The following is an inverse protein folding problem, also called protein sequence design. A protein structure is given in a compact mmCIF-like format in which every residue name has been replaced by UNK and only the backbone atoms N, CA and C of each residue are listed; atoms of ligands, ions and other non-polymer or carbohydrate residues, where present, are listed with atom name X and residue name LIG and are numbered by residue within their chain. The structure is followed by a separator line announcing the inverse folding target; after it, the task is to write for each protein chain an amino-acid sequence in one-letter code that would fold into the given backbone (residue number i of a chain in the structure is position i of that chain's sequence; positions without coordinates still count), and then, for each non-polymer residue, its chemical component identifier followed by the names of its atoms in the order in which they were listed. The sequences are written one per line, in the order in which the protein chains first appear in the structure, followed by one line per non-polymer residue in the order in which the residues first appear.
data_IF_038766647635
#
_entry.id   IF_038766647635
#
_cell.length_a   1.000
_cell.length_b   1.000
_cell.length_c   1.000
_cell.angle_alpha   90.00
_cell.angle_beta   90.00
_cell.angle_gamma   90.00
#
_symmetry.space_group_name_H-M   'P 1'
#
loop_
_entity.id
_entity.type
_entity.pdbx_description
1 polymer ?
#
# COMPACT_ATOMS: atom_id res chain seq x y z
N UNK A 1 77.71 -9.53 14.27
CA UNK A 1 78.66 -9.87 15.19
C UNK A 1 78.16 -10.42 16.18
N UNK A 2 78.01 -11.99 15.62
CA UNK A 2 78.86 -13.61 16.33
C UNK A 2 77.34 -13.68 17.45
N UNK A 3 76.94 -14.74 17.33
CA UNK A 3 77.38 -16.14 17.71
C UNK A 3 76.06 -16.27 19.19
N UNK A 4 75.63 -17.55 19.66
CA UNK A 4 75.87 -18.91 18.66
C UNK A 4 74.80 -19.76 19.86
N UNK A 5 73.87 -20.40 19.20
CA UNK A 5 73.31 -21.95 19.69
C UNK A 5 73.32 -22.57 21.36
N UNK A 6 72.46 -22.81 21.34
CA UNK A 6 72.90 -24.56 21.87
C UNK A 6 71.72 -25.25 21.66
N UNK A 7 71.53 -26.24 20.99
CA UNK A 7 70.22 -27.43 21.43
C UNK A 7 70.79 -27.91 22.77
N UNK A 8 69.19 -28.23 22.96
CA UNK A 8 69.18 -30.06 23.90
C UNK A 8 67.67 -30.31 23.27
N UNK A 9 67.60 -31.82 23.16
CA UNK A 9 66.38 -32.27 23.07
C UNK A 9 66.15 -32.95 24.45
N UNK A 10 65.00 -32.73 24.55
CA UNK A 10 64.26 -34.32 25.14
C UNK A 10 62.55 -34.68 24.44
N UNK A 11 62.75 -35.78 23.89
CA UNK A 11 61.67 -36.17 24.08
C UNK A 11 60.58 -36.98 25.07
N UNK A 12 59.23 -36.49 24.44
CA UNK A 12 58.08 -36.55 24.99
C UNK A 12 57.18 -37.14 24.36
N UNK A 13 56.51 -38.05 23.72
CA UNK A 13 55.58 -38.46 23.45
C UNK A 13 54.32 -39.03 24.69
N UNK A 14 53.72 -38.98 24.90
CA UNK A 14 52.44 -39.24 23.58
C UNK A 14 50.99 -38.26 24.48
N UNK A 15 50.59 -37.08 23.95
CA UNK A 15 49.30 -36.46 24.19
C UNK A 15 48.59 -35.88 23.27
N UNK A 16 48.76 -36.46 21.98
CA UNK A 16 47.95 -35.72 20.65
C UNK A 16 46.72 -36.99 20.28
N UNK A 17 46.29 -37.83 21.14
CA UNK A 17 45.17 -38.69 20.95
C UNK A 17 43.49 -37.96 21.72
N UNK A 18 44.05 -37.20 22.87
CA UNK A 18 42.71 -37.01 23.30
C UNK A 18 42.06 -35.76 23.10
N UNK A 19 42.93 -34.69 22.38
CA UNK A 19 42.09 -33.28 22.06
C UNK A 19 41.75 -33.66 20.75
N UNK A 20 41.80 -34.49 19.86
CA UNK A 20 40.84 -34.24 18.29
C UNK A 20 39.39 -35.04 18.72
N UNK A 21 39.53 -35.74 19.83
CA UNK A 21 37.93 -36.68 19.91
C UNK A 21 37.46 -35.67 21.08
N UNK A 22 37.35 -34.37 21.45
CA UNK A 22 36.88 -33.52 22.09
C UNK A 22 36.65 -32.44 21.34
N UNK A 23 36.84 -32.33 20.06
CA UNK A 23 36.70 -30.74 18.79
C UNK A 23 35.71 -31.37 17.77
N UNK A 24 35.82 -32.99 17.70
CA UNK A 24 34.52 -32.93 16.91
C UNK A 24 32.93 -33.56 17.04
N UNK A 25 32.88 -33.07 18.69
CA UNK A 25 31.32 -33.27 19.15
C UNK A 25 31.36 -32.33 19.40
N UNK A 26 32.07 -31.33 19.42
CA UNK A 26 31.39 -29.23 19.64
C UNK A 26 31.00 -29.12 18.67
N UNK A 27 31.45 -29.49 17.25
CA UNK A 27 30.82 -28.86 15.73
C UNK A 27 29.80 -29.77 15.29
N UNK A 28 28.80 -30.83 16.19
CA UNK A 28 27.55 -31.33 15.76
C UNK A 28 26.90 -30.91 16.37
N UNK A 29 26.80 -30.54 17.57
CA UNK A 29 25.53 -29.65 18.56
C UNK A 29 25.18 -28.54 18.26
N UNK A 30 26.19 -27.60 17.39
CA UNK A 30 25.24 -26.29 17.23
C UNK A 30 24.96 -26.40 15.42
N UNK A 31 24.55 -27.51 15.01
CA UNK A 31 24.38 -27.45 13.66
C UNK A 31 22.18 -28.15 14.04
N UNK A 32 21.75 -27.77 15.33
CA UNK A 32 20.79 -28.51 15.40
C UNK A 32 19.76 -27.14 15.99
N UNK A 33 20.08 -25.87 16.19
CA UNK A 33 19.46 -24.51 16.28
C UNK A 33 19.21 -23.65 15.25
N UNK A 34 19.50 -24.31 13.72
CA UNK A 34 18.86 -23.69 12.86
C UNK A 34 16.90 -22.84 13.45
N UNK A 35 16.64 -22.21 13.89
CA UNK A 35 15.29 -21.92 13.76
C UNK A 35 14.74 -22.28 12.19
N UNK A 36 13.77 -23.07 12.59
CA UNK A 36 12.94 -23.33 11.13
C UNK A 36 12.71 -22.19 10.87
N UNK A 37 12.83 -21.90 9.72
CA UNK A 37 12.16 -20.64 9.30
C UNK A 37 10.70 -21.85 8.54
N UNK A 38 9.55 -21.77 9.42
CA UNK A 38 8.50 -22.06 8.59
C UNK A 38 7.99 -21.40 7.43
N UNK A 39 8.34 -22.39 6.83
CA UNK A 39 7.87 -22.05 5.01
C UNK A 39 6.27 -21.48 5.43
N UNK A 40 5.64 -20.04 4.92
CA UNK A 40 4.70 -20.07 5.50
C UNK A 40 4.22 -20.39 4.52
N UNK A 41 2.77 -21.15 4.93
CA UNK A 41 1.81 -21.98 4.38
C UNK A 41 1.62 -20.71 3.58
N UNK A 42 1.14 -21.00 2.14
CA UNK A 42 0.36 -19.94 0.88
C UNK A 42 -0.85 -19.53 1.46
N UNK A 43 -1.58 -20.48 2.24
CA UNK A 43 -2.82 -20.25 2.54
C UNK A 43 -3.31 -19.45 3.75
N UNK A 44 -2.24 -19.36 4.43
CA UNK A 44 -2.80 -18.58 5.68
C UNK A 44 -2.93 -17.15 5.56
N UNK A 45 -4.16 -16.64 5.54
CA UNK A 45 -4.28 -15.01 5.94
C UNK A 45 -3.65 -14.27 6.79
N UNK A 46 -2.94 -13.33 6.42
CA UNK A 46 -2.11 -12.22 7.39
C UNK A 46 -2.66 -11.65 8.88
N UNK A 47 -4.41 -11.55 8.56
CA UNK A 47 -4.88 -11.37 9.82
C UNK A 47 -5.21 -12.48 11.07
N UNK A 48 -5.39 -13.43 10.76
CA UNK A 48 -5.19 -14.79 11.36
C UNK A 48 -3.99 -14.43 12.50
N UNK A 49 -3.02 -13.82 12.38
CA UNK A 49 -2.00 -13.37 13.32
C UNK A 49 -2.24 -12.44 13.69
N UNK A 50 -3.27 -11.14 13.70
CA UNK A 50 -3.70 -10.25 14.34
C UNK A 50 -4.01 -10.03 15.58
N UNK A 51 -4.23 -9.43 16.35
CA UNK A 51 -4.99 -9.09 17.42
C UNK A 51 -6.27 -8.18 17.37
N UNK A 52 -5.84 -7.70 16.11
CA UNK A 52 -7.14 -7.24 15.46
C UNK A 52 -8.69 -8.20 14.64
N UNK A 53 -10.07 -7.94 14.57
CA UNK A 53 -10.45 -9.14 14.08
C UNK A 53 -11.32 -8.04 13.21
N UNK A 54 -11.10 -8.67 12.15
CA UNK A 54 -12.16 -8.61 11.06
C UNK A 54 -14.07 -8.26 11.66
N UNK A 55 -15.24 -7.83 11.07
CA UNK A 55 -16.45 -7.32 11.21
C UNK A 55 -16.73 -9.04 11.55
N UNK A 56 -17.47 -9.20 12.58
CA UNK A 56 -18.25 -10.67 12.70
C UNK A 56 -18.87 -11.53 11.23
N UNK A 57 -19.61 -10.98 10.39
CA UNK A 57 -20.13 -11.01 9.11
C UNK A 57 -19.00 -11.39 8.01
N UNK A 58 -18.06 -10.89 8.18
CA UNK A 58 -17.08 -11.26 7.29
C UNK A 58 -16.32 -12.33 7.41
N UNK A 59 -16.57 -13.71 5.53
CA UNK A 59 -15.65 -14.39 5.80
C UNK A 59 -14.45 -14.54 4.50
N UNK A 60 -13.62 -15.24 4.70
CA UNK A 60 -12.45 -15.34 3.84
C UNK A 60 -12.17 -16.42 3.59
N UNK A 61 -12.02 -17.36 2.36
CA UNK A 61 -11.51 -18.07 1.78
C UNK A 61 -10.60 -18.49 0.71
N UNK A 62 -9.78 -19.10 0.55
CA UNK A 62 -8.89 -19.77 -1.05
C UNK A 62 -9.73 -20.67 -1.70
N UNK A 63 -9.85 -20.95 -2.52
CA UNK A 63 -10.04 -21.74 -3.80
C UNK A 63 -8.73 -22.82 -3.99
N UNK A 64 -8.70 -24.03 -4.23
CA UNK A 64 -7.92 -25.03 -4.81
C UNK A 64 -6.46 -24.09 -5.61
N UNK A 65 -7.14 -23.55 -6.87
CA UNK A 65 -6.46 -23.14 -7.56
C UNK A 65 -5.43 -21.82 -7.01
N UNK A 66 -5.94 -21.29 -5.62
CA UNK A 66 -5.04 -20.14 -4.93
C UNK A 66 -5.73 -18.63 -5.11
N UNK A 67 -6.87 -18.93 -6.12
CA UNK A 67 -7.86 -17.50 -5.93
C UNK A 67 -8.71 -17.40 -4.13
N UNK A 68 -7.57 -15.72 -4.28
CA UNK A 68 -8.63 -15.47 -2.22
C UNK A 68 -10.21 -15.20 -2.27
N UNK A 69 -10.43 -15.01 -1.41
CA UNK A 69 -12.05 -14.26 -1.50
C UNK A 69 -12.49 -13.82 -0.13
N UNK A 70 -13.20 -12.72 0.16
CA UNK A 70 -13.17 -11.75 0.99
C UNK A 70 -14.81 -11.35 0.52
N UNK A 71 -16.02 -12.09 1.84
CA UNK A 71 -17.37 -11.72 1.64
C UNK A 71 -17.45 -11.14 2.74
N UNK A 72 -18.10 -9.98 2.98
CA UNK A 72 -18.76 -8.80 3.63
C UNK A 72 -20.37 -8.58 3.62
N UNK A 73 -21.08 -9.32 4.07
CA UNK A 73 -22.34 -9.62 3.50
C UNK A 73 -22.79 -8.46 5.03
N UNK A 74 -24.28 -7.58 3.91
CA UNK A 74 -24.60 -6.38 4.48
C UNK A 74 -26.13 -6.18 4.23
N UNK A 75 -26.61 -6.70 5.16
CA UNK A 75 -28.17 -7.10 4.81
C UNK A 75 -28.88 -5.78 4.71
N UNK A 76 -30.02 -5.57 4.44
CA UNK A 76 -30.91 -4.60 3.98
C UNK A 76 -30.32 -3.19 3.44
N UNK A 77 -29.13 -3.83 2.33
CA UNK A 77 -28.82 -2.45 1.38
C UNK A 77 -29.46 -2.54 -0.33
N UNK A 78 -30.50 -3.24 0.11
CA UNK A 78 -31.78 -2.84 -1.12
C UNK A 78 -31.03 -3.79 -2.30
N UNK A 79 -30.74 -5.20 -2.39
CA UNK A 79 -30.06 -6.17 -3.01
C UNK A 79 -28.90 -5.73 -4.08
N UNK A 80 -28.30 -4.25 -3.03
CA UNK A 80 -26.97 -3.93 -3.46
C UNK A 80 -25.68 -4.86 -2.93
N UNK A 81 -25.00 -4.63 -4.41
CA UNK A 81 -23.67 -5.74 -4.05
C UNK A 81 -22.68 -5.08 -4.73
N UNK A 82 -21.44 -4.56 -4.27
CA UNK A 82 -20.23 -4.83 -4.92
C UNK A 82 -19.60 -5.52 -4.78
N UNK A 83 -18.84 -5.97 -6.22
CA UNK A 83 -17.60 -6.65 -6.39
C UNK A 83 -16.73 -6.02 -6.96
N UNK A 84 -15.18 -6.61 -6.22
CA UNK A 84 -14.11 -5.86 -6.78
C UNK A 84 -12.96 -7.39 -6.99
N UNK A 85 -12.71 -7.34 -8.11
CA UNK A 85 -11.24 -7.90 -8.73
C UNK A 85 -10.19 -7.14 -8.56
N UNK A 86 -9.42 -8.00 -7.27
CA UNK A 86 -8.14 -7.16 -7.47
C UNK A 86 -7.14 -8.39 -8.30
N UNK A 87 -6.59 -7.67 -9.03
CA UNK A 87 -5.27 -8.65 -9.77
C UNK A 87 -3.92 -7.85 -9.28
N UNK A 88 -2.99 -9.13 -8.75
CA UNK A 88 -1.73 -8.51 -8.77
C UNK A 88 -0.86 -8.41 -10.08
N UNK A 89 -0.70 -7.10 -10.55
CA UNK A 89 -0.06 -6.93 -12.00
C UNK A 89 -0.34 -5.33 -12.06
N UNK A 90 0.42 -4.10 -11.74
CA UNK A 90 0.20 -3.09 -12.04
C UNK A 90 1.44 -2.17 -12.84
N UNK A 91 1.38 -0.72 -12.82
CA UNK A 91 2.47 -0.33 -13.37
C UNK A 91 3.65 -0.76 -13.28
N UNK A 92 4.16 -1.06 -12.00
CA UNK A 92 5.65 -1.47 -11.53
C UNK A 92 5.87 -2.71 -12.03
N UNK A 93 4.78 -3.75 -12.45
CA UNK A 93 5.37 -5.08 -12.81
C UNK A 93 5.30 -5.13 -14.69
N UNK A 94 5.19 -3.58 -15.50
CA UNK A 94 5.37 -3.18 -16.69
C UNK A 94 6.96 -3.43 -16.68
N UNK A 95 7.37 -4.62 -17.77
CA UNK A 95 9.01 -4.77 -17.90
C UNK A 95 9.26 -3.67 -18.80
N UNK A 96 10.67 -3.79 -19.35
CA UNK A 96 11.28 -3.11 -21.07
C UNK A 96 10.12 -3.29 -22.06
N UNK A 97 9.63 -2.43 -22.16
CA UNK A 97 8.57 -2.25 -23.64
C UNK A 97 7.20 -2.45 -23.26
N UNK A 98 6.76 -2.83 -22.11
CA UNK A 98 5.27 -3.32 -21.92
C UNK A 98 4.46 -2.51 -21.70
N UNK A 99 5.25 -0.99 -21.32
CA UNK A 99 4.65 0.29 -20.90
C UNK A 99 2.99 0.31 -21.47
N UNK A 100 1.75 0.78 -20.49
CA UNK A 100 0.84 0.60 -20.62
C UNK A 100 -0.08 -0.60 -20.87
N UNK A 101 0.79 -1.86 -20.28
CA UNK A 101 0.18 -3.07 -20.91
C UNK A 101 -0.81 -3.12 -19.44
N UNK A 102 -0.59 -2.79 -18.49
CA UNK A 102 -1.63 -2.90 -17.39
C UNK A 102 -3.24 -2.49 -17.44
N UNK A 103 -2.86 -1.05 -18.43
CA UNK A 103 -4.01 -0.97 -19.13
C UNK A 103 -4.98 -1.15 -20.46
N UNK A 104 -3.56 -1.80 -20.81
CA UNK A 104 -4.12 -2.71 -21.97
C UNK A 104 -5.05 -3.60 -21.98
N UNK A 105 -4.95 -3.92 -20.42
CA UNK A 105 -5.44 -5.23 -20.37
C UNK A 105 -6.78 -5.46 -19.56
N UNK A 106 -6.65 -4.00 -18.66
CA UNK A 106 -7.75 -3.54 -18.15
C UNK A 106 -8.79 -3.18 -19.21
N UNK A 107 -8.74 -2.69 -20.33
CA UNK A 107 -9.35 -2.15 -21.66
C UNK A 107 -10.13 -2.99 -22.01
N UNK A 108 -9.01 -4.19 -21.91
CA UNK A 108 -9.45 -5.80 -22.94
C UNK A 108 -10.87 -6.48 -21.71
N UNK A 109 -10.52 -6.27 -20.51
CA UNK A 109 -11.73 -7.29 -19.88
C UNK A 109 -12.78 -6.11 -19.93
N UNK A 110 -12.95 -5.00 -19.41
CA UNK A 110 -13.99 -4.32 -19.59
C UNK A 110 -14.68 -4.01 -20.74
N UNK A 111 -14.19 -4.46 -21.85
CA UNK A 111 -14.83 -4.56 -23.14
C UNK A 111 -15.57 -5.46 -23.38
N UNK A 112 -15.31 -6.50 -22.63
CA UNK A 112 -16.08 -7.87 -22.65
C UNK A 112 -16.93 -7.98 -21.72
N UNK A 113 -17.50 -7.51 -20.65
CA UNK A 113 -18.15 -6.76 -19.81
C UNK A 113 -19.30 -6.16 -20.39
N UNK A 114 -20.77 -6.63 -19.74
CA UNK A 114 -22.06 -6.00 -20.12
C UNK A 114 -22.81 -5.41 -18.95
N UNK A 115 -22.22 -6.04 -18.05
CA UNK A 115 -22.12 -5.32 -16.66
C UNK A 115 -21.92 -4.02 -16.12
N UNK A 116 -21.93 -2.97 -15.84
CA UNK A 116 -21.04 -1.89 -15.42
C UNK A 116 -20.32 -2.00 -15.00
N UNK A 117 -19.04 -1.76 -15.34
CA UNK A 117 -17.57 -1.97 -14.58
C UNK A 117 -17.15 -0.63 -14.65
N UNK A 118 -15.57 -0.79 -13.80
CA UNK A 118 -14.70 0.48 -13.81
C UNK A 118 -13.54 -0.47 -13.60
N UNK A 119 -12.13 0.10 -14.16
CA UNK A 119 -10.68 -0.69 -13.66
C UNK A 119 -10.29 0.79 -12.68
N UNK A 120 -9.18 0.79 -12.28
CA UNK A 120 -8.14 1.39 -11.11
C UNK A 120 -7.43 0.58 -11.25
N UNK A 121 -6.06 1.53 -11.93
CA UNK A 121 -5.14 0.76 -12.37
C UNK A 121 -4.01 2.03 -11.00
N UNK A 122 -3.41 1.33 -10.09
CA UNK A 122 -1.88 1.36 -9.03
C UNK A 122 -1.00 0.71 -9.49
N UNK A 123 0.02 1.01 -8.58
CA UNK A 123 0.97 0.73 -8.26
C UNK A 123 1.73 -0.29 -8.98
N UNK A 124 0.97 -1.67 -8.24
CA UNK A 124 1.26 -2.66 -7.94
C UNK A 124 0.12 -3.71 -7.99
N UNK A 125 -0.89 -3.39 -8.85
CA UNK A 125 -2.15 -3.72 -8.85
C UNK A 125 -3.07 -3.07 -9.99
N UNK A 126 -4.20 -4.19 -10.14
CA UNK A 126 -5.09 -3.38 -10.99
C UNK A 126 -6.61 -3.61 -10.26
N UNK A 127 -7.33 -3.46 -10.07
CA UNK A 127 -8.72 -3.64 -9.30
C UNK A 127 -10.12 -3.60 -10.49
N UNK A 128 -10.61 -4.14 -10.69
CA UNK A 128 -12.01 -4.29 -11.69
C UNK A 128 -13.09 -4.05 -10.07
N UNK A 129 -14.02 -2.83 -10.93
CA UNK A 129 -14.99 -2.92 -10.12
C UNK A 129 -16.65 -2.90 -10.66
N UNK A 130 -17.25 -3.76 -10.06
CA UNK A 130 -18.63 -3.86 -10.66
C UNK A 130 -19.40 -3.55 -9.80
N UNK A 131 -20.96 -3.22 -9.74
CA UNK A 131 -22.03 -3.16 -9.04
C UNK A 131 -23.18 -3.54 -9.59
N UNK A 132 -23.72 -4.40 -8.98
CA UNK A 132 -24.87 -4.89 -9.24
C UNK A 132 -26.37 -4.17 -8.15
N UNK A 133 -27.24 -4.27 -8.39
CA UNK A 133 -28.55 -4.09 -7.94
C UNK A 133 -29.74 -4.81 -7.94
N UNK A 134 -29.21 -6.23 -8.56
CA UNK A 134 -30.25 -7.38 -8.45
C UNK A 134 -29.58 -8.78 -8.35
N UNK A 135 -30.18 -9.71 -7.39
CA UNK A 135 -29.10 -11.05 -7.23
C UNK A 135 -29.04 -11.80 -8.52
N UNK A 136 -30.09 -11.64 -9.42
CA UNK A 136 -30.14 -12.43 -10.64
C UNK A 136 -28.46 -11.66 -11.70
N UNK A 137 -28.31 -10.30 -11.68
CA UNK A 137 -26.91 -9.92 -11.89
C UNK A 137 -25.49 -10.41 -11.27
N UNK A 138 -25.61 -11.04 -9.85
CA UNK A 138 -24.42 -11.14 -9.30
C UNK A 138 -23.75 -12.68 -10.40
N UNK A 139 -24.68 -13.26 -10.78
CA UNK A 139 -24.48 -14.58 -11.20
C UNK A 139 -24.04 -14.32 -13.05
N UNK A 140 -24.53 -13.70 -13.38
CA UNK A 140 -23.54 -12.41 -14.70
C UNK A 140 -22.78 -12.03 -14.56
N UNK A 141 -22.57 -11.18 -13.88
CA UNK A 141 -21.35 -10.66 -13.04
C UNK A 141 -20.11 -11.43 -12.88
N UNK A 142 -20.02 -12.33 -12.46
CA UNK A 142 -19.20 -13.47 -12.01
C UNK A 142 -18.68 -13.93 -13.28
N UNK A 143 -19.82 -14.53 -14.18
CA UNK A 143 -19.69 -15.47 -15.25
C UNK A 143 -18.97 -14.56 -16.45
N UNK A 144 -19.45 -13.39 -16.70
CA UNK A 144 -18.42 -12.34 -17.69
C UNK A 144 -17.44 -11.99 -17.15
N UNK A 145 -17.03 -12.34 -15.42
CA UNK A 145 -15.54 -11.69 -14.82
C UNK A 145 -15.09 -12.76 -14.94
N UNK A 146 -15.52 -14.36 -15.01
CA UNK A 146 -14.20 -15.23 -15.02
C UNK A 146 -13.88 -15.20 -16.82
N UNK A 147 -15.31 -15.02 -17.68
CA UNK A 147 -14.62 -15.29 -18.98
C UNK A 147 -13.72 -14.50 -19.03
N UNK A 148 -13.78 -12.99 -18.71
CA UNK A 148 -12.72 -11.96 -19.14
C UNK A 148 -11.34 -12.03 -18.95
N UNK A 149 -11.63 -12.56 -17.90
CA UNK A 149 -9.93 -13.07 -16.85
C UNK A 149 -9.05 -14.72 -17.82
N UNK A 150 -10.15 -15.18 -17.97
CA UNK A 150 -9.09 -16.59 -19.02
C UNK A 150 -9.10 -15.98 -20.77
N UNK A 151 -9.96 -14.74 -21.25
CA UNK A 151 -9.54 -14.83 -22.59
C UNK A 151 -8.42 -13.96 -22.84
N UNK A 152 -7.79 -14.26 -23.51
CA UNK A 152 -6.56 -13.91 -23.85
C UNK A 152 -6.23 -13.23 -25.31
N UNK A 153 -8.13 -13.54 -25.68
CA UNK A 153 -7.50 -12.62 -27.43
C UNK A 153 -7.28 -11.18 -27.57
N UNK A 154 -6.69 -10.78 -28.56
CA UNK A 154 -7.07 -9.72 -28.86
C UNK A 154 -7.86 -8.95 -29.04
N UNK A 155 -8.42 -7.62 -28.32
CA UNK A 155 -9.25 -6.99 -28.72
C UNK A 155 -9.51 -6.28 -29.78
N UNK A 156 -10.73 -5.90 -30.23
CA UNK A 156 -10.96 -5.04 -31.31
C UNK A 156 -10.57 -3.41 -31.10
N UNK A 157 -10.33 -2.64 -31.63
CA UNK A 157 -9.57 -1.46 -31.28
C UNK A 157 -10.22 -0.47 -30.79
N UNK A 158 -11.53 -0.43 -31.61
CA UNK A 158 -12.51 0.33 -31.14
C UNK A 158 -13.16 0.08 -29.42
N UNK A 159 -13.43 -1.50 -29.38
CA UNK A 159 -13.66 -1.84 -28.14
C UNK A 159 -12.65 -1.36 -26.81
N UNK A 160 -11.39 -1.45 -27.14
CA UNK A 160 -10.32 -0.66 -26.32
C UNK A 160 -10.64 1.19 -26.27
N UNK A 161 -10.63 1.51 -27.48
CA UNK A 161 -11.27 3.35 -26.99
C UNK A 161 -11.98 3.42 -26.08
N UNK A 162 -13.68 2.71 -26.11
CA UNK A 162 -14.69 3.27 -25.16
C UNK A 162 -14.28 2.58 -23.82
N UNK A 163 -13.35 1.45 -23.78
CA UNK A 163 -13.30 1.25 -22.35
C UNK A 163 -12.17 1.75 -21.99
N UNK A 164 -11.30 2.55 -22.10
CA UNK A 164 -10.48 3.44 -21.70
C UNK A 164 -11.15 4.56 -21.19
N UNK A 165 -11.89 5.05 -21.55
CA UNK A 165 -12.65 6.12 -20.39
C UNK A 165 -13.52 5.25 -18.76
N UNK A 166 -13.37 4.37 -18.58
CA UNK A 166 -13.47 3.40 -17.72
C UNK A 166 -12.45 3.38 -16.35
N UNK A 167 -11.11 3.67 -17.09
CA UNK A 167 -10.09 3.53 -16.13
C UNK A 167 -9.71 4.28 -15.70
N UNK A 168 -9.34 4.21 -14.12
CA UNK A 168 -8.50 5.43 -13.42
C UNK A 168 -7.18 5.44 -13.08
N UNK A 169 -6.34 5.56 -13.47
CA UNK A 169 -4.97 5.47 -13.04
C UNK A 169 -4.48 6.52 -11.30
N UNK A 170 -3.86 5.62 -10.82
CA UNK A 170 -3.85 5.97 -9.26
C UNK A 170 -2.24 5.94 -8.76
N UNK A 171 -1.46 6.25 -9.49
CA UNK A 171 -0.05 5.78 -8.36
C UNK A 171 0.81 7.34 -8.41
N UNK A 172 -0.07 8.73 -8.80
CA UNK A 172 0.72 9.99 -8.69
C UNK A 172 0.64 10.47 -7.54
N UNK A 173 0.23 9.40 -6.33
CA UNK A 173 0.35 10.25 -5.20
C UNK A 173 1.49 9.74 -4.64
N UNK A 174 2.01 8.57 -4.45
CA UNK A 174 3.70 8.27 -3.74
C UNK A 174 4.67 8.53 -5.16
N UNK A 175 4.09 8.79 -6.05
CA UNK A 175 5.38 9.46 -7.26
C UNK A 175 6.23 9.90 -6.74
N UNK A 176 6.14 11.39 -5.47
CA UNK A 176 7.02 11.17 -5.21
C UNK A 176 8.14 10.87 -4.31
N UNK A 177 8.17 9.88 -3.35
CA UNK A 177 8.57 8.53 -2.95
C UNK A 177 9.27 7.73 -3.69
N UNK A 178 9.00 7.42 -5.29
CA UNK A 178 9.61 6.47 -6.12
C UNK A 178 11.05 6.91 -7.08
N UNK A 179 11.74 5.90 -7.43
CA UNK A 179 13.03 6.43 -7.84
C UNK A 179 12.59 7.16 -9.01
N UNK A 180 13.11 7.67 -10.00
CA UNK A 180 13.14 8.14 -11.10
C UNK A 180 12.94 7.30 -11.99
N UNK A 181 13.30 6.14 -12.14
CA UNK A 181 12.77 5.22 -13.43
C UNK A 181 11.35 5.03 -13.04
N UNK A 182 10.74 4.46 -12.02
CA UNK A 182 9.56 4.04 -11.27
C UNK A 182 8.65 5.57 -11.87
N UNK A 183 9.26 6.54 -11.23
CA UNK A 183 8.47 8.06 -12.03
C UNK A 183 7.93 8.08 -13.71
N UNK A 184 9.20 7.31 -14.00
CA UNK A 184 8.97 7.68 -15.72
C UNK A 184 8.05 6.45 -16.27
N UNK A 185 8.45 5.52 -15.50
CA UNK A 185 7.24 4.20 -15.78
C UNK A 185 5.78 4.75 -15.57
N UNK A 186 5.38 5.42 -14.56
CA UNK A 186 3.94 5.89 -14.11
C UNK A 186 3.68 6.94 -15.36
N UNK A 187 4.40 7.86 -15.07
CA UNK A 187 4.30 9.13 -16.19
C UNK A 187 3.58 8.34 -17.82
N UNK A 188 4.20 7.10 -18.27
CA UNK A 188 4.60 6.66 -19.41
C UNK A 188 2.96 5.80 -19.47
N UNK A 189 2.50 5.27 -18.75
CA UNK A 189 1.39 4.66 -18.18
C UNK A 189 0.31 5.81 -18.34
N UNK A 190 0.19 7.09 -17.70
CA UNK A 190 -0.62 8.47 -17.73
C UNK A 190 -0.17 8.65 -19.30
N UNK A 191 0.85 8.82 -20.31
CA UNK A 191 0.62 8.84 -21.57
C UNK A 191 -0.08 7.94 -22.63
N UNK A 192 0.18 6.47 -22.47
CA UNK A 192 -0.27 6.09 -23.02
C UNK A 192 -1.97 5.97 -22.50
N UNK A 193 -2.38 6.22 -21.46
CA UNK A 193 -4.40 6.86 -21.48
C UNK A 193 -4.42 7.91 -22.27
N UNK A 194 -3.71 8.87 -22.38
CA UNK A 194 -4.14 9.66 -23.34
C UNK A 194 -3.73 9.51 -24.49
N UNK A 195 -3.19 8.98 -25.05
CA UNK A 195 -2.79 8.32 -26.77
C UNK A 195 -4.28 7.03 -27.12
N UNK A 196 -4.76 6.89 -25.91
CA UNK A 196 -6.45 5.70 -26.39
C UNK A 196 -5.37 4.32 -26.53
N UNK A 197 -4.38 3.90 -26.50
CA UNK A 197 -3.80 3.18 -26.30
C UNK A 197 -3.25 2.20 -27.79
N UNK A 198 -3.09 3.45 -28.71
CA UNK A 198 -3.18 3.11 -29.99
C UNK A 198 -1.40 2.70 -30.21
N UNK A 199 -0.91 3.07 -29.07
CA UNK A 199 0.89 3.06 -29.14
C UNK A 199 1.13 2.07 -28.49
N UNK A 200 0.35 1.37 -27.87
CA UNK A 200 0.49 -0.31 -26.80
C UNK A 200 0.91 -1.20 -28.04
N UNK A 201 2.04 -2.12 -27.64
CA UNK A 201 1.83 -3.62 -27.83
C UNK A 201 0.87 -4.56 -27.49
N UNK A 202 -0.16 -4.87 -28.53
CA UNK A 202 -1.25 -6.02 -27.91
C UNK A 202 -0.76 -7.22 -27.51
N UNK A 203 0.07 -7.90 -28.17
CA UNK A 203 0.89 -9.09 -27.66
C UNK A 203 1.82 -9.00 -26.32
N UNK A 204 2.26 -7.97 -26.00
CA UNK A 204 3.47 -7.72 -24.93
C UNK A 204 2.53 -7.46 -23.51
N UNK A 205 0.89 -6.85 -23.95
CA UNK A 205 0.18 -6.80 -22.63
C UNK A 205 -0.77 -8.10 -22.51
N UNK A 206 -0.57 -9.26 -23.87
CA UNK A 206 -1.15 -10.49 -23.20
C UNK A 206 -0.55 -11.30 -22.27
N UNK A 207 1.36 -10.86 -22.96
CA UNK A 207 1.70 -11.02 -21.97
C UNK A 207 2.02 -11.48 -20.54
N UNK A 208 1.81 -9.94 -20.43
CA UNK A 208 1.69 -9.08 -19.31
C UNK A 208 0.35 -9.81 -18.11
N UNK A 209 -0.77 -9.96 -19.12
CA UNK A 209 -2.14 -10.69 -18.54
C UNK A 209 -1.78 -11.64 -18.15
N UNK A 210 -1.04 -12.85 -19.12
CA UNK A 210 -0.90 -14.68 -18.86
C UNK A 210 0.21 -14.25 -17.80
N UNK A 211 0.97 -13.31 -17.27
CA UNK A 211 1.88 -13.48 -15.72
C UNK A 211 1.34 -13.22 -15.53
N UNK A 212 0.40 -12.40 -15.01
CA UNK A 212 0.07 -11.74 -13.85
C UNK A 212 -1.20 -11.92 -13.15
N UNK A 213 -2.47 -11.94 -14.32
CA UNK A 213 -3.93 -12.37 -13.80
C UNK A 213 -3.94 -14.52 -14.67
N UNK A 214 -3.66 -14.48 -13.07
CA UNK A 214 -3.76 -15.85 -12.64
C UNK A 214 -4.65 -16.39 -11.54
N UNK A 215 -5.12 -17.24 -10.35
CA UNK A 215 -5.91 -17.13 -9.56
C UNK A 215 -4.72 -17.19 -8.11
N UNK A 216 -3.68 -17.45 -7.87
CA UNK A 216 -2.86 -17.56 -6.76
C UNK A 216 -2.50 -15.69 -6.73
N UNK A 217 -2.75 -15.17 -7.51
CA UNK A 217 -2.40 -13.86 -7.42
C UNK A 217 -3.62 -12.56 -7.48
N UNK A 218 -4.86 -13.38 -7.35
CA UNK A 218 -6.04 -12.61 -7.52
C UNK A 218 -6.72 -13.14 -6.61
N UNK A 219 -7.91 -11.81 -5.72
CA UNK A 219 -8.64 -11.86 -4.93
C UNK A 219 -9.67 -11.22 -4.96
N UNK A 220 -10.61 -11.75 -4.63
CA UNK A 220 -12.45 -11.34 -4.92
C UNK A 220 -12.90 -10.98 -3.90
N UNK A 221 -13.27 -9.54 -3.93
CA UNK A 221 -13.97 -8.88 -2.60
C UNK A 221 -15.77 -8.60 -3.32
N UNK A 222 -16.57 -8.92 -2.03
CA UNK A 222 -17.60 -8.94 -2.28
C UNK A 222 -18.46 -8.46 -0.96
N UNK A 223 -19.10 -6.97 -1.57
CA UNK A 223 -19.80 -6.33 0.06
C UNK A 223 -21.15 -6.36 -0.26
N UNK A 224 -22.01 -6.54 0.55
CA UNK A 224 -23.60 -6.23 0.18
C UNK A 224 -24.47 -7.22 0.15
N UNK A 225 -25.78 -7.02 0.10
CA UNK A 225 -27.24 -8.07 0.54
C UNK A 225 -26.97 -9.48 -0.68
N UNK A 226 -26.10 -10.54 0.32
CA UNK A 226 -26.12 -12.14 -0.86
C UNK A 226 -26.15 -12.54 0.47
N UNK A 227 -26.63 -13.74 -0.16
CA UNK A 227 -26.72 -15.21 0.29
C UNK A 227 -25.39 -15.84 0.39
N UNK A 228 -24.71 -15.77 1.60
CA UNK A 228 -23.32 -15.94 1.79
C UNK A 228 -23.24 -17.78 1.34
N UNK A 229 -24.02 -18.80 1.69
CA UNK A 229 -23.25 -20.10 1.11
C UNK A 229 -23.94 -19.90 -0.38
N UNK A 230 -24.44 -19.23 -1.02
CA UNK A 230 -25.05 -19.11 -2.80
C UNK A 230 -24.19 -18.43 -3.07
N UNK A 231 -23.29 -17.23 -2.79
CA UNK A 231 -22.43 -16.89 -3.54
C UNK A 231 -21.34 -17.40 -3.37
N UNK A 232 -20.48 -18.73 -2.20
CA UNK A 232 -19.51 -19.68 -1.88
C UNK A 232 -19.92 -20.75 -3.04
N UNK A 233 -21.14 -20.83 -3.36
CA UNK A 233 -21.31 -22.09 -4.13
C UNK A 233 -20.67 -21.36 -5.76
N UNK A 234 -21.46 -20.49 -6.67
CA UNK A 234 -21.31 -19.60 -7.27
C UNK A 234 -19.49 -18.86 -7.85
N UNK A 235 -19.01 -18.96 -6.34
CA UNK A 235 -17.69 -18.31 -6.46
C UNK A 235 -16.84 -19.90 -6.82
N UNK A 236 -17.56 -20.89 -6.73
CA UNK A 236 -16.45 -21.96 -6.76
C UNK A 236 -17.42 -22.90 -8.20
N UNK A 237 -17.73 -23.06 -8.86
CA UNK A 237 -18.32 -22.66 -9.82
C UNK A 237 -17.94 -21.83 -11.56
N UNK A 238 -17.23 -20.74 -11.03
CA UNK A 238 -17.40 -19.83 -11.99
C UNK A 238 -15.67 -19.81 -12.18
N UNK A 239 -14.79 -20.36 -10.66
CA UNK A 239 -13.46 -19.58 -10.94
C UNK A 239 -12.48 -21.31 -10.13
N UNK A 240 -13.34 -22.24 -9.69
CA UNK A 240 -12.41 -23.45 -9.18
C UNK A 240 -11.82 -23.96 -10.15
N UNK A 241 -12.02 -23.81 -11.34
CA UNK A 241 -11.61 -25.14 -12.83
C UNK A 241 -10.47 -24.07 -13.57
N UNK A 242 -9.85 -23.00 -13.02
CA UNK A 242 -9.51 -22.10 -13.72
C UNK A 242 -7.92 -22.55 -13.24
N UNK A 243 -7.18 -23.06 -14.01
CA UNK A 243 -5.63 -24.08 -13.36
C UNK A 243 -5.04 -22.92 -14.21
N UNK A 244 -4.26 -21.72 -13.74
CA UNK A 244 -3.33 -20.98 -14.79
C UNK A 244 -1.89 -20.79 -13.77
N UNK A 245 -1.12 -21.16 -14.64
CA UNK A 245 0.47 -21.51 -14.19
C UNK A 245 1.02 -19.58 -13.75
N UNK A 246 0.99 -19.43 -12.79
CA UNK A 246 1.80 -18.01 -12.64
C UNK A 246 2.97 -17.95 -12.13
N UNK A 247 3.35 -17.00 -12.52
CA UNK A 247 5.35 -16.64 -12.25
C UNK A 247 4.56 -15.97 -10.79
N UNK A 248 5.23 -16.46 -9.58
CA UNK A 248 4.94 -16.18 -8.40
C UNK A 248 5.15 -14.64 -8.70
N UNK A 249 3.87 -13.80 -7.86
CA UNK A 249 4.67 -12.20 -7.69
C UNK A 249 5.32 -11.76 -7.20
N UNK A 250 6.41 -11.87 -7.31
CA UNK A 250 7.94 -10.72 -6.78
C UNK A 250 6.69 -9.54 -6.64
N UNK A 251 6.31 -8.43 -5.54
CA UNK A 251 5.57 -7.49 -5.63
C UNK A 251 6.80 -6.65 -6.10
N UNK A 252 6.75 -5.74 -7.00
CA UNK A 252 7.57 -4.88 -7.95
C UNK A 252 8.21 -4.06 -6.47
N UNK A 253 9.66 -4.01 -6.33
CA UNK A 253 10.01 -3.70 -4.98
C UNK A 253 9.84 -1.98 -5.12
N UNK A 254 9.24 -1.14 -4.55
CA UNK A 254 9.32 -0.26 -4.73
C UNK A 254 11.12 0.33 -3.60
N UNK A 255 11.62 0.58 -4.92
CA UNK A 255 12.67 1.44 -4.31
C UNK A 255 12.77 3.13 -4.25
N UNK A 256 12.15 3.31 -2.83
CA UNK A 256 12.26 4.65 -2.29
C UNK A 256 12.93 5.59 -2.42
N UNK A 257 12.70 6.57 -3.38
CA UNK A 257 14.20 7.47 -3.47
C UNK A 257 13.84 8.96 -3.78
N UNK A 258 13.53 9.32 -2.76
CA UNK A 258 13.23 11.59 -2.42
C UNK A 258 14.69 12.07 -3.69
N UNK A 259 14.26 12.55 -4.56
CA UNK A 259 15.50 13.31 -5.26
C UNK A 259 14.71 15.08 -5.51
N UNK A 260 15.24 16.13 -4.73
CA UNK A 260 15.13 17.26 -4.59
C UNK A 260 14.76 17.81 -6.11
N UNK A 261 13.43 18.21 -6.25
CA UNK A 261 12.74 18.82 -7.47
C UNK A 261 12.70 19.97 -7.61
N UNK A 262 13.39 21.30 -8.29
CA UNK A 262 13.35 22.74 -8.30
C UNK A 262 12.64 23.27 -9.61
N UNK A 263 11.46 23.92 -9.89
CA UNK A 263 11.19 24.38 -10.59
C UNK A 263 11.11 25.89 -10.57
N UNK A 264 11.58 26.86 -11.66
CA UNK A 264 11.60 28.39 -11.22
C UNK A 264 9.97 29.12 -11.78
N UNK A 265 9.20 28.88 -11.25
CA UNK A 265 7.80 29.33 -11.47
C UNK A 265 7.67 30.48 -10.68
N UNK A 266 6.26 31.15 -11.00
CA UNK A 266 5.85 32.77 -10.39
C UNK A 266 4.99 32.05 -9.18
N UNK A 267 4.11 30.82 -9.58
CA UNK A 267 3.34 30.25 -8.15
C UNK A 267 3.96 29.17 -8.16
N UNK A 268 3.84 28.51 -7.02
CA UNK A 268 4.93 27.25 -6.61
C UNK A 268 4.21 26.32 -5.71
N UNK A 269 4.40 24.81 -5.80
CA UNK A 269 3.69 24.16 -4.80
C UNK A 269 4.97 23.91 -3.73
N UNK A 270 5.70 24.07 -2.89
CA UNK A 270 6.49 23.74 -1.89
C UNK A 270 6.27 22.62 -1.07
N UNK A 271 6.62 21.48 -1.08
CA UNK A 271 6.74 20.09 -0.42
C UNK A 271 7.52 19.66 0.05
N UNK A 272 7.92 19.63 1.46
CA UNK A 272 9.16 18.52 2.09
C UNK A 272 8.37 17.35 2.27
N UNK A 273 9.54 16.57 1.40
CA UNK A 273 9.50 14.92 1.90
C UNK A 273 10.50 14.28 2.71
N UNK A 274 9.85 13.60 3.64
CA UNK A 274 11.03 12.62 4.26
C UNK A 274 10.81 11.07 3.94
N UNK A 275 11.30 9.86 4.01
CA UNK A 275 11.26 8.51 3.60
C UNK A 275 12.33 8.02 4.81
N UNK A 276 11.40 6.96 6.17
CA UNK A 276 12.43 6.90 6.86
C UNK A 276 11.87 5.06 7.04
N UNK A 277 12.94 4.37 6.73
CA UNK A 277 12.74 2.70 7.22
C UNK A 277 11.79 2.78 8.25
N UNK A 278 10.79 1.74 8.53
CA UNK A 278 10.29 1.61 9.56
C UNK A 278 9.83 0.00 9.73
N UNK A 279 10.14 -0.29 10.93
CA UNK A 279 9.83 -1.57 11.33
C UNK A 279 8.81 -2.24 11.34
N UNK A 280 7.78 -2.22 10.53
CA UNK A 280 6.45 -2.56 10.60
C UNK A 280 6.44 -4.11 10.77
N UNK A 281 5.68 -4.24 11.65
CA UNK A 281 5.37 -5.79 12.16
C UNK A 281 3.97 -6.33 11.20
N UNK A 282 3.19 -7.38 11.86
CA UNK A 282 1.88 -7.61 11.37
C UNK A 282 1.28 -6.25 12.15
N UNK A 283 -0.18 -6.04 11.52
CA UNK A 283 -0.79 -5.35 11.52
C UNK A 283 -1.62 -5.65 13.21
N UNK A 284 -1.38 -4.64 13.86
CA UNK A 284 -1.81 -5.35 15.72
C UNK A 284 -2.79 -3.58 16.47
N UNK A 285 -3.00 -3.69 16.93
CA UNK A 285 -3.21 -2.75 18.19
C UNK A 285 -2.64 -1.88 18.48
N UNK A 286 -1.11 -2.72 18.70
CA UNK A 286 0.34 -1.65 18.75
C UNK A 286 0.34 -0.62 17.76
N UNK A 287 0.80 -1.54 16.78
CA UNK A 287 0.77 -0.78 15.06
C UNK A 287 0.02 0.18 14.93
N UNK A 288 -1.21 0.11 15.32
CA UNK A 288 -2.36 0.82 15.41
C UNK A 288 -2.32 2.04 16.06
N UNK A 289 -1.91 2.05 17.23
CA UNK A 289 -1.51 2.81 17.85
C UNK A 289 -0.79 3.96 17.73
N UNK A 290 0.44 3.10 17.32
CA UNK A 290 1.62 3.68 16.66
C UNK A 290 1.83 4.42 15.62
N UNK A 291 0.80 4.12 15.03
CA UNK A 291 0.41 4.85 13.50
C UNK A 291 -1.01 6.04 13.59
N UNK A 292 -1.61 5.77 14.98
CA UNK A 292 -2.52 6.89 15.45
C UNK A 292 -1.49 8.39 16.02
N UNK A 293 -0.58 7.82 16.48
CA UNK A 293 0.20 8.81 17.38
C UNK A 293 1.01 9.39 15.79
N UNK A 294 1.81 8.79 15.06
CA UNK A 294 2.34 9.44 14.30
C UNK A 294 1.13 10.61 13.07
N UNK A 295 -0.01 10.05 13.40
CA UNK A 295 -0.88 11.32 12.77
C UNK A 295 -1.20 12.37 13.14
N UNK A 296 -1.33 12.06 14.46
CA UNK A 296 -1.96 13.35 15.45
C UNK A 296 -0.29 13.86 15.64
N UNK A 297 1.07 13.87 15.94
CA UNK A 297 2.31 14.38 15.85
C UNK A 297 2.47 15.08 14.21
N UNK A 298 1.87 14.41 13.59
CA UNK A 298 1.48 15.20 12.04
C UNK A 298 0.77 16.78 11.60
N UNK A 299 -0.31 16.25 12.81
CA UNK A 299 -1.77 17.24 12.75
C UNK A 299 -0.67 18.27 13.46
N UNK A 300 -0.43 18.22 14.64
CA UNK A 300 0.16 18.98 15.69
C UNK A 300 0.95 19.96 14.85
N UNK A 301 2.18 19.52 13.87
CA UNK A 301 3.17 19.85 13.06
C UNK A 301 2.43 20.66 12.25
N UNK A 302 1.40 20.49 11.57
CA UNK A 302 0.92 21.18 10.49
C UNK A 302 -0.26 22.72 11.12
N UNK A 303 -0.20 22.46 11.89
CA UNK A 303 -1.21 23.46 13.14
C UNK A 303 -0.10 24.42 13.11
N UNK A 304 1.48 24.18 13.58
CA UNK A 304 1.96 25.26 13.89
C UNK A 304 2.65 26.19 12.87
N UNK A 305 3.04 25.04 11.55
CA UNK A 305 2.79 25.58 10.48
C UNK A 305 2.31 26.85 9.93
N UNK A 306 1.20 26.16 9.76
CA UNK A 306 -0.49 26.92 9.78
C UNK A 306 -0.18 28.40 10.16
N UNK A 307 0.02 28.60 11.64
CA UNK A 307 0.38 29.71 12.14
C UNK A 307 1.40 30.80 11.99
N UNK A 308 2.78 30.09 11.17
CA UNK A 308 3.78 30.86 10.74
C UNK A 308 2.95 31.29 9.12
N UNK A 309 1.75 30.21 8.50
CA UNK A 309 1.74 30.82 6.89
C UNK A 309 0.79 31.88 7.50
N UNK A 310 -0.10 31.98 8.03
CA UNK A 310 -0.99 33.11 8.21
C UNK A 310 -1.16 34.38 7.93
N UNK A 311 0.12 34.75 7.78
CA UNK A 311 0.54 36.30 7.79
C UNK A 311 0.82 36.06 6.08
N UNK A 312 0.86 34.96 5.50
CA UNK A 312 1.25 34.99 4.20
C UNK A 312 -0.26 34.88 3.21
N UNK A 313 -1.39 34.43 3.84
CA UNK A 313 -2.17 33.91 3.73
C UNK A 313 -2.17 32.49 2.26
N UNK A 314 -1.66 31.21 3.50
CA UNK A 314 -1.03 30.18 3.16
C UNK A 314 -1.22 29.14 3.75
N UNK A 315 -1.41 28.01 3.41
CA UNK A 315 -2.03 26.93 4.24
C UNK A 315 -1.04 25.22 3.72
N UNK A 316 -0.81 24.74 4.43
CA UNK A 316 -0.26 23.54 4.44
C UNK A 316 -1.03 22.59 4.98
N UNK A 317 -0.57 21.31 4.28
CA UNK A 317 -1.39 19.98 4.58
C UNK A 317 -0.16 18.97 4.93
N UNK A 318 -0.09 18.12 5.86
CA UNK A 318 0.24 16.82 6.21
C UNK A 318 -0.55 16.06 5.08
N UNK A 319 0.91 14.61 4.74
CA UNK A 319 0.11 13.75 4.67
C UNK A 319 1.43 12.20 4.71
N UNK A 320 1.09 11.14 5.64
CA UNK A 320 1.73 10.31 5.61
C UNK A 320 0.89 8.81 4.96
N UNK A 321 2.31 8.12 4.82
CA UNK A 321 1.80 6.98 3.95
C UNK A 321 2.70 5.72 4.01
N UNK A 322 2.08 4.56 4.17
CA UNK A 322 2.94 3.29 4.50
C UNK A 322 3.18 2.97 3.51
N UNK A 323 4.77 2.97 2.79
CA UNK A 323 5.27 2.23 1.35
C UNK A 323 5.39 0.80 1.69
N UNK A 324 5.08 0.22 0.57
CA UNK A 324 4.88 -1.30 0.44
C UNK A 324 6.55 -1.99 0.94
N UNK A 325 7.71 -0.85 0.69
CA UNK A 325 8.87 -1.77 1.31
C UNK A 325 8.86 -1.56 2.68
N UNK A 326 7.77 -0.88 3.43
CA UNK A 326 7.67 -1.14 5.10
C UNK A 326 8.75 -0.21 5.35
N UNK A 327 8.70 1.42 4.48
CA UNK A 327 9.25 2.93 4.31
C UNK A 327 8.31 3.62 4.79
N UNK A 328 8.05 4.76 5.81
CA UNK A 328 7.18 5.68 6.01
C UNK A 328 7.57 6.49 5.68
N UNK A 329 6.33 7.50 4.05
CA UNK A 329 6.63 8.47 3.31
C UNK A 329 6.05 9.49 3.95
N UNK A 330 6.45 10.32 4.37
CA UNK A 330 5.71 11.80 5.35
C UNK A 330 5.72 12.90 4.02
N UNK A 331 4.93 13.46 3.93
CA UNK A 331 4.60 14.79 2.93
C UNK A 331 4.05 15.93 3.29
N UNK A 332 4.88 17.20 3.42
CA UNK A 332 3.76 18.70 4.11
C UNK A 332 3.76 19.31 2.65
N UNK A 333 2.89 19.92 2.04
CA UNK A 333 2.54 20.62 0.95
C UNK A 333 2.26 21.81 1.62
N UNK A 334 2.77 23.13 0.67
CA UNK A 334 1.75 24.40 0.57
C UNK A 334 1.97 24.76 -0.62
N UNK A 335 1.00 24.67 -0.84
CA UNK A 335 0.13 25.30 -2.47
C UNK A 335 0.31 27.03 -2.44
N UNK A 336 0.84 27.26 -3.84
CA UNK A 336 0.26 28.81 -4.01
C UNK A 336 1.40 29.56 -3.23
N UNK A 337 2.49 29.35 -3.13
CA UNK A 337 3.78 30.13 -2.41
C UNK A 337 4.22 31.23 -3.78
N UNK A 338 4.40 32.50 -3.59
CA UNK A 338 5.08 33.05 -4.40
C UNK A 338 6.40 33.22 -4.61
N UNK A 339 6.83 33.04 -5.48
CA UNK A 339 8.51 33.17 -5.72
C UNK A 339 9.18 33.93 -4.95
N UNK A 340 8.92 35.04 -4.32
CA UNK A 340 9.78 36.15 -4.13
C UNK A 340 9.47 35.37 -2.19
N UNK A 341 8.49 34.86 -1.71
CA UNK A 341 8.38 34.03 -0.84
C UNK A 341 9.01 33.28 -0.26
N UNK A 342 8.73 32.21 -1.69
CA UNK A 342 9.56 30.94 -1.58
C UNK A 342 10.62 30.60 -0.39
N UNK A 343 11.66 31.14 -0.51
CA UNK A 343 12.72 30.72 0.33
C UNK A 343 12.98 31.32 1.57
N UNK A 344 12.14 32.30 2.02
CA UNK A 344 11.74 32.70 3.52
C UNK A 344 10.86 31.61 4.04
N UNK A 345 9.85 30.95 3.21
CA UNK A 345 8.68 30.01 3.47
C UNK A 345 9.62 28.90 3.75
N UNK A 346 10.81 28.72 3.01
CA UNK A 346 11.14 27.26 3.25
C UNK A 346 12.10 27.50 4.40
N UNK A 347 12.64 28.67 5.07
CA UNK A 347 13.54 28.44 5.92
C UNK A 347 12.81 28.10 7.46
N UNK A 348 11.55 29.01 7.19
CA UNK A 348 10.64 29.07 8.49
C UNK A 348 9.98 27.65 8.47
N UNK A 349 9.67 27.02 7.72
CA UNK A 349 9.20 25.66 7.60
C UNK A 349 10.35 24.78 8.18
N UNK A 350 11.66 24.73 7.66
CA UNK A 350 12.54 23.95 8.68
C UNK A 350 13.08 24.17 9.81
N UNK A 351 12.89 25.75 10.38
CA UNK A 351 13.09 25.46 11.06
C UNK A 351 12.14 25.29 12.23
N UNK A 352 10.80 25.23 12.00
CA UNK A 352 9.83 24.84 12.98
C UNK A 352 9.73 22.74 12.87
N UNK A 353 10.14 22.59 12.11
CA UNK A 353 10.12 21.17 11.94
C UNK A 353 11.59 20.89 13.36
N UNK A 354 12.26 21.55 12.65
CA UNK A 354 13.51 21.06 13.90
C UNK A 354 13.01 21.37 15.36
N UNK A 355 12.37 22.68 15.38
CA UNK A 355 11.89 23.09 16.69
C UNK A 355 10.78 22.11 17.22
N UNK A 356 10.32 21.31 16.04
CA UNK A 356 8.76 20.33 16.97
C UNK A 356 10.28 18.95 17.26
N UNK A 357 11.04 18.59 16.20
CA UNK A 357 11.51 17.46 16.84
C UNK A 357 12.51 17.63 18.07
N UNK A 358 12.91 18.97 18.20
CA UNK A 358 13.70 19.35 19.51
C UNK A 358 13.39 19.63 20.85
N UNK A 359 11.90 20.40 20.39
CA UNK A 359 11.31 20.73 21.57
C UNK A 359 9.83 20.13 22.34
N UNK A 360 9.44 19.28 20.98
CA UNK A 360 8.07 18.29 21.26
C UNK A 360 6.82 19.10 21.44
N UNK A 361 5.92 19.25 21.47
CA UNK A 361 4.31 19.66 21.77
C UNK A 361 4.16 20.30 23.38
N UNK A 362 2.90 21.20 23.57
CA UNK A 362 2.73 21.61 24.43
C UNK A 362 1.16 20.29 24.96
N UNK A 363 0.50 20.64 25.92
CA UNK A 363 -0.28 19.48 26.12
C UNK A 363 -1.92 20.48 25.43
N UNK A 364 -1.70 21.70 25.10
CA UNK A 364 -2.72 22.07 24.23
C UNK A 364 -2.43 22.01 22.99
N UNK A 365 -1.52 21.50 22.05
CA UNK A 365 -1.21 21.35 20.80
C UNK A 365 -1.60 19.79 20.55
N UNK A 366 -1.33 19.18 21.79
CA UNK A 366 -1.45 17.81 21.77
C UNK A 366 -2.84 17.44 21.75
N UNK A 367 -4.01 18.22 22.56
CA UNK A 367 -5.32 18.53 22.86
C UNK A 367 -6.19 18.78 21.28
N UNK A 368 -5.47 19.74 20.98
CA UNK A 368 -6.05 20.57 19.55
C UNK A 368 -6.06 19.13 18.41
N UNK A 369 -4.87 18.31 18.24
CA UNK A 369 -4.19 17.57 17.59
C UNK A 369 -5.01 16.63 17.24
N UNK A 370 -5.37 16.15 18.75
CA UNK A 370 -6.58 14.78 18.93
C UNK A 370 -7.81 15.50 18.52
N UNK A 371 -8.50 16.16 18.86
CA UNK A 371 -9.39 16.90 18.83
C UNK A 371 -9.62 16.88 17.37
N UNK A 372 -9.12 17.25 16.63
CA UNK A 372 -8.98 17.15 14.87
C UNK A 372 -8.93 16.41 14.77
N UNK A 373 -7.90 14.88 14.73
CA UNK A 373 -8.18 13.41 14.07
C UNK A 373 -9.39 12.61 14.51
N UNK A 374 -9.89 13.30 15.87
CA UNK A 374 -11.28 12.69 15.99
C UNK A 374 -12.54 12.85 15.70
N UNK A 375 -12.29 14.55 14.80
CA UNK A 375 -13.53 15.13 14.04
C UNK A 375 -13.21 14.35 13.00
N UNK A 376 -12.11 14.28 12.18
CA UNK A 376 -12.11 13.44 11.36
C UNK A 376 -12.70 11.91 11.21
N UNK A 377 -12.10 11.58 12.12
CA UNK A 377 -12.41 9.91 11.93
C UNK A 377 -14.50 9.82 12.40
N UNK A 378 -14.43 10.59 13.24
CA UNK A 378 -16.06 10.83 13.42
C UNK A 378 -16.83 10.90 11.86
N UNK A 379 -16.08 11.64 11.32
CA UNK A 379 -17.14 12.46 10.03
C UNK A 379 -17.11 11.25 9.08
N UNK A 380 -15.82 10.73 9.02
CA UNK A 380 -16.12 9.63 8.66
C UNK A 380 -16.80 7.84 8.74
N UNK A 381 -17.01 8.24 10.02
CA UNK A 381 -18.12 7.38 10.47
C UNK A 381 -19.50 8.16 9.82
N UNK A 382 -19.59 9.01 9.92
CA UNK A 382 -21.36 9.43 9.51
C UNK A 382 -21.55 9.39 8.21
N UNK A 383 -20.08 9.40 7.11
CA UNK A 383 -20.58 9.50 5.70
C UNK A 383 -20.40 7.62 6.27
N UNK A 384 -20.18 7.07 6.55
CA UNK A 384 -20.44 5.37 6.40
C UNK A 384 -21.97 4.74 7.15
N UNK A 385 -22.11 5.39 7.40
CA UNK A 385 -24.17 5.26 7.71
C UNK A 385 -24.96 5.46 6.43
N UNK A 386 -24.60 6.62 6.07
CA UNK A 386 -25.08 7.17 4.87
C UNK A 386 -24.47 6.32 3.66
N UNK A 387 -23.81 4.88 3.28
CA UNK A 387 -22.43 4.83 2.58
C UNK A 387 -23.39 3.73 2.17
N UNK A 388 -23.12 3.49 0.38
CA UNK A 388 -23.00 2.86 -0.49
C UNK A 388 -22.51 2.00 -0.43
N UNK A 389 -22.34 0.75 -0.14
CA UNK A 389 -21.54 -0.40 0.07
C UNK A 389 -20.27 -0.76 -0.95
N UNK A 390 -20.09 0.44 -2.07
CA UNK A 390 -18.97 0.35 -3.26
C UNK A 390 -17.73 0.90 -2.28
N UNK A 391 -18.03 1.81 -1.41
CA UNK A 391 -16.68 2.79 -0.72
C UNK A 391 -16.48 1.56 0.73
N UNK A 392 -17.40 0.82 0.98
CA UNK A 392 -17.24 -0.63 1.87
C UNK A 392 -16.27 -1.37 1.20
N UNK A 393 -16.46 -1.83 0.01
CA UNK A 393 -15.71 -2.61 -0.63
C UNK A 393 -14.34 -1.95 -0.98
N UNK A 394 -14.36 -0.92 -1.27
CA UNK A 394 -13.01 0.02 -1.65
C UNK A 394 -12.54 0.24 -0.29
N UNK A 395 -12.67 0.32 0.60
CA UNK A 395 -11.99 0.21 1.91
C UNK A 395 -11.46 -1.24 2.74
N UNK A 396 -12.26 -2.00 1.64
CA UNK A 396 -11.84 -3.67 2.34
C UNK A 396 -10.94 -4.08 1.47
N UNK A 397 -10.82 -3.45 0.62
CA UNK A 397 -9.85 -3.26 -0.85
C UNK A 397 -8.23 -2.75 -0.59
N UNK A 398 -8.24 -1.89 0.20
CA UNK A 398 -7.55 -1.01 0.23
C UNK A 398 -6.40 -1.52 1.80
N UNK A 399 -7.36 -1.94 2.70
CA UNK A 399 -6.71 -2.67 4.06
C UNK A 399 -6.19 -4.38 3.83
N UNK A 400 -6.70 -4.66 2.36
CA UNK A 400 -6.10 -6.07 2.25
C UNK A 400 -4.66 -5.74 1.33
N UNK A 401 -4.72 -4.97 -0.06
CA UNK A 401 -3.51 -4.28 -0.47
C UNK A 401 -2.29 -3.95 0.33
N UNK A 402 -2.83 -3.49 1.64
CA UNK A 402 -1.88 -2.65 2.54
C UNK A 402 -1.57 -3.79 3.74
N UNK A 403 -1.93 -5.49 3.41
CA UNK A 403 -1.80 -5.96 4.41
C UNK A 403 -2.25 -5.63 5.55
N UNK A 404 -3.13 -4.97 6.30
CA UNK A 404 -4.12 -4.62 7.11
C UNK A 404 -5.19 -5.02 7.33
N UNK A 405 -5.76 -5.46 8.71
CA UNK A 405 -6.93 -6.12 9.24
C UNK A 405 -8.19 -5.09 8.68
N UNK A 406 -8.98 -5.41 7.94
CA UNK A 406 -9.89 -4.29 7.94
C UNK A 406 -10.89 -4.11 8.94
N UNK A 407 -10.83 -2.84 9.80
CA UNK A 407 -11.93 -2.57 10.71
C UNK A 407 -12.88 -1.40 9.88
N UNK A 408 -14.08 -1.35 10.89
CA UNK A 408 -15.36 -0.20 10.47
C UNK A 408 -14.75 1.08 10.65
N UNK A 409 -15.08 2.19 9.93
CA UNK A 409 -15.19 3.64 10.61
C UNK A 409 -15.20 3.77 11.98
N UNK A 410 -16.22 3.12 12.53
CA UNK A 410 -16.79 3.35 14.21
C UNK A 410 -15.99 2.41 14.89
N UNK A 411 -15.23 1.42 14.29
CA UNK A 411 -14.19 0.70 15.50
C UNK A 411 -13.09 1.21 14.93
N UNK A 412 -12.99 2.11 14.04
CA UNK A 412 -11.35 2.49 13.84
C UNK A 412 -11.31 3.98 15.20
N UNK A 413 -12.18 4.64 14.79
CA UNK A 413 -12.45 5.71 15.94
C UNK A 413 -12.85 5.15 16.92
N UNK A 414 -13.55 4.32 17.83
CA UNK A 414 -13.65 3.59 19.15
C UNK A 414 -11.75 3.06 19.31
N UNK A 415 -11.05 2.63 18.38
CA UNK A 415 -9.73 2.18 19.25
C UNK A 415 -9.07 3.86 19.02
N UNK A 416 -9.30 4.60 18.36
CA UNK A 416 -8.28 5.81 18.51
C UNK A 416 -8.47 6.35 20.10
N UNK A 417 -9.96 6.26 19.96
CA UNK A 417 -10.45 7.09 21.74
C UNK A 417 -10.10 6.19 22.90
N UNK A 418 -9.61 5.11 22.70
CA UNK A 418 -9.10 3.96 23.51
C UNK A 418 -7.42 4.52 24.05
N UNK A 419 -7.06 4.83 22.94
CA UNK A 419 -5.39 4.75 22.42
C UNK A 419 -4.68 6.08 23.02
N UNK A 420 -5.89 7.02 22.53
CA UNK A 420 -5.78 8.40 23.05
C UNK A 420 -5.96 8.92 24.57
N UNK A 421 -6.64 7.63 25.19
CA UNK A 421 -7.04 7.74 26.68
C UNK A 421 -5.51 7.93 27.48
N UNK A 422 -5.00 7.21 26.47
CA UNK A 422 -3.51 6.44 27.49
C UNK A 422 -2.22 7.49 27.13
N UNK A 423 -2.60 8.59 26.24
CA UNK A 423 -1.38 9.06 25.55
C UNK A 423 -1.28 10.76 26.35
N UNK A 424 -0.37 11.64 25.79
CA UNK A 424 -0.32 12.54 26.38
C UNK A 424 0.85 13.24 25.19
N UNK A 425 1.27 14.74 25.87
CA UNK A 425 1.67 15.67 24.98
C UNK A 425 3.91 14.83 24.67
N UNK A 426 3.81 14.45 25.71
CA UNK A 426 5.08 13.24 25.56
C UNK A 426 5.57 12.50 24.39
N UNK A 427 4.46 11.44 23.90
CA UNK A 427 4.42 11.02 23.07
C UNK A 427 4.76 11.34 21.78
N UNK A 428 4.44 12.18 21.41
CA UNK A 428 4.11 13.21 19.96
C UNK A 428 5.33 13.53 19.56
N UNK A 429 6.69 13.83 20.07
CA UNK A 429 8.11 13.72 20.12
C UNK A 429 8.77 12.28 19.00
N UNK A 430 8.73 11.25 20.08
CA UNK A 430 8.87 10.12 19.71
C UNK A 430 8.17 9.93 18.01
N UNK A 431 7.26 9.55 18.53
CA UNK A 431 5.71 9.69 17.08
C UNK A 431 6.29 10.54 15.93
N UNK A 432 6.72 11.85 15.94
CA UNK A 432 7.29 13.11 14.88
C UNK A 432 8.16 12.33 14.59
N UNK A 433 9.50 11.90 15.03
CA UNK A 433 10.80 11.33 14.32
C UNK A 433 10.72 10.37 13.69
N UNK A 434 9.79 9.44 14.17
CA UNK A 434 9.75 8.72 12.80
C UNK A 434 8.77 9.05 11.61
N UNK A 435 8.46 10.25 11.55
CA UNK A 435 8.45 10.82 10.30
C UNK A 435 9.31 11.66 9.86
N UNK A 436 9.83 12.35 10.65
CA UNK A 436 10.89 13.40 10.01
C UNK A 436 12.16 13.57 10.83
N UNK A 437 12.52 12.25 11.30
CA UNK A 437 13.99 12.25 11.31
C UNK A 437 15.26 12.02 10.67
N UNK A 438 14.65 12.47 8.87
CA UNK A 438 15.80 12.41 7.97
C UNK A 438 15.52 13.68 7.55
N UNK A 439 16.27 14.29 7.01
CA UNK A 439 16.91 16.14 6.13
C UNK A 439 15.35 15.60 5.29
N UNK A 440 14.59 16.65 5.00
CA UNK A 440 13.65 16.66 4.28
C UNK A 440 13.99 16.93 2.84
N UNK A 441 13.82 16.41 2.24
CA UNK A 441 13.89 16.79 0.56
C UNK A 441 12.62 17.49 -0.01
N UNK A 442 13.57 18.46 -0.66
CA UNK A 442 12.21 19.70 -1.56
C UNK A 442 11.90 19.30 -2.48
N UNK A 443 10.75 19.39 -2.48
CA UNK A 443 10.04 19.28 -4.19
C UNK A 443 9.44 20.92 -4.35
N UNK A 444 10.06 21.75 -5.61
CA UNK A 444 9.12 22.87 -6.18
C UNK A 444 8.33 22.59 -7.14
N UNK A 445 7.36 22.05 -7.36
CA UNK A 445 6.72 22.68 -8.51
C UNK A 445 5.86 23.70 -8.52
N UNK A 446 5.20 23.73 -9.92
CA UNK A 446 3.88 24.45 -10.59
C UNK A 446 2.90 24.28 -9.66
N UNK A 447 2.14 25.22 -9.70
CA UNK A 447 1.25 25.23 -9.01
C UNK A 447 0.11 25.52 -9.67
N UNK A 448 -1.32 24.44 -9.52
CA UNK A 448 -1.92 24.07 -10.58
C UNK A 448 -2.75 25.65 -10.26
N UNK A 449 -3.51 26.30 -11.46
CA UNK A 449 -4.31 27.46 -11.55
C UNK A 449 -5.35 27.60 -10.93
#
# INVERSE_FOLDING_TARGET
MILASYREDFALHPLKSVVRTLSLTLCCSSLLLAPAIQAQSADQWWFERSDLQLPRQTSAGVLENGLHYVLLPMPNTQHNVAIRMVMGGGILQEQGGQSGSAMYTAAQMLGQLTVPAKAQLDLNQTVVSLNTTAQEQISQAFSELSNALRNDTLPAPDMLNKSVEQIAVDGRLLAPALSYAQQQQVQRSFDALQSRLSQINGAQAMEFKQRFYAPKNMTLVVVGDFNKRHLEQLIDQQFSDWHKNSATLQSAMVIPSLQAQMQDVAKQNISFNTLVPSLVGNDSKQQRRQTMLVQVANIALQNRINQILQPYNLSAKTQVEWMMDRSLWSNLTIPGVSQEQSQKIQQQVKAEIERALSNGFSKAEFELAVATQRAHLQAQTELNQADDIRNQADRLVAAMVQRKVYVTPSSELALFDLFMAHAYEGDLTPALKQSWSNTPTLHVTPSAS
#
